data_IF_589705948647
#
_entry.id   IF_589705948647
#
_cell.length_a   1.000
_cell.length_b   1.000
_cell.length_c   1.000
_cell.angle_alpha   90.00
_cell.angle_beta   90.00
_cell.angle_gamma   90.00
#
_symmetry.space_group_name_H-M   'P 1'
#
loop_
_entity.id
_entity.type
_entity.pdbx_description
1 polymer ?
#
# COMPACT_ATOMS: atom_id res chain seq x y z
N UNK A 1 4.24 86.17 6.52
CA UNK A 1 3.44 86.72 7.17
C UNK A 1 3.26 85.76 8.60
N UNK A 2 4.32 85.67 9.20
CA UNK A 2 4.09 84.66 10.65
C UNK A 2 3.52 85.36 11.89
N UNK A 3 1.47 84.88 11.56
CA UNK A 3 0.70 85.59 12.45
C UNK A 3 1.68 84.83 14.31
N UNK A 4 2.05 85.62 15.19
CA UNK A 4 2.12 85.16 16.33
C UNK A 4 0.97 84.93 16.65
N UNK A 5 -0.01 83.75 16.95
CA UNK A 5 -1.05 83.61 17.89
C UNK A 5 -0.80 83.67 19.11
N UNK A 6 -0.71 84.50 19.87
CA UNK A 6 -0.51 84.18 21.62
C UNK A 6 -1.55 83.41 21.84
N UNK A 7 -1.87 82.22 22.02
CA UNK A 7 -3.17 81.12 22.40
C UNK A 7 -2.96 81.61 24.24
N UNK A 8 -3.80 81.42 24.87
CA UNK A 8 -3.91 81.63 26.03
C UNK A 8 -3.40 80.46 26.68
N UNK A 9 -2.76 79.75 27.74
CA UNK A 9 -2.49 78.76 28.81
C UNK A 9 -3.55 77.75 28.61
N UNK A 10 -4.32 78.35 28.54
CA UNK A 10 -5.33 77.26 28.17
C UNK A 10 -5.95 76.70 27.14
N UNK A 11 -6.28 77.37 26.04
CA UNK A 11 -6.27 77.08 24.58
C UNK A 11 -5.25 76.17 23.79
N UNK A 12 -3.77 76.11 24.40
CA UNK A 12 -3.12 75.79 24.27
C UNK A 12 -3.18 74.31 24.21
N UNK A 13 -3.67 73.83 25.79
CA UNK A 13 -4.41 72.52 26.36
C UNK A 13 -5.26 71.81 25.84
N UNK A 14 -6.45 72.51 25.38
CA UNK A 14 -7.21 72.02 24.51
C UNK A 14 -7.14 71.60 22.88
N UNK A 15 -6.23 72.34 22.37
CA UNK A 15 -5.27 72.05 21.18
C UNK A 15 -4.69 71.04 21.37
N UNK A 16 -3.63 70.85 22.45
CA UNK A 16 -2.83 69.59 22.42
C UNK A 16 -4.07 68.37 22.85
N UNK A 17 -5.39 68.25 23.61
CA UNK A 17 -6.02 67.39 24.03
C UNK A 17 -6.54 67.51 22.30
N UNK A 18 -7.00 68.26 21.66
CA UNK A 18 -7.69 67.56 20.30
C UNK A 18 -6.64 67.16 19.65
N UNK A 19 -5.36 67.90 19.37
CA UNK A 19 -4.50 66.71 18.98
C UNK A 19 -4.08 65.39 19.55
N UNK A 20 -3.92 64.92 20.53
CA UNK A 20 -4.08 63.41 21.00
C UNK A 20 -5.45 62.74 20.52
N UNK A 21 -6.71 63.32 20.47
CA UNK A 21 -7.28 62.88 20.61
C UNK A 21 -7.50 62.56 18.41
N UNK A 22 -7.63 63.13 17.87
CA UNK A 22 -7.08 62.89 16.50
C UNK A 22 -5.85 61.91 16.29
N UNK A 23 -5.10 61.66 16.95
CA UNK A 23 -3.93 60.60 16.89
C UNK A 23 -4.18 59.76 17.32
N UNK A 24 -5.64 59.11 18.36
CA UNK A 24 -5.93 58.30 18.77
C UNK A 24 -6.54 58.02 17.86
N UNK A 25 -7.62 58.95 17.43
CA UNK A 25 -8.80 58.34 16.17
C UNK A 25 -7.60 57.43 14.85
N UNK A 26 -7.12 58.29 14.60
CA UNK A 26 -6.20 57.54 13.49
C UNK A 26 -5.40 56.43 13.53
N UNK A 27 -5.15 56.24 14.70
CA UNK A 27 -4.38 54.69 15.26
C UNK A 27 -5.58 54.18 15.33
N UNK A 28 -6.87 54.05 15.85
CA UNK A 28 -8.35 53.23 15.71
C UNK A 28 -8.44 52.75 14.12
N UNK A 29 -8.75 53.69 13.38
CA UNK A 29 -8.91 53.66 11.80
C UNK A 29 -8.12 53.06 11.25
N UNK A 30 -6.38 52.70 11.37
CA UNK A 30 -5.56 52.36 11.21
C UNK A 30 -5.43 50.62 11.33
N UNK A 31 -5.52 50.68 12.89
CA UNK A 31 -5.98 48.93 13.35
C UNK A 31 -7.31 48.28 12.91
N UNK A 32 -8.35 49.20 12.87
CA UNK A 32 -9.57 48.47 12.21
C UNK A 32 -9.06 48.31 10.50
N UNK A 33 -9.04 48.80 9.69
CA UNK A 33 -7.88 48.76 8.52
C UNK A 33 -7.31 47.42 8.21
N UNK A 34 -6.39 47.20 8.92
CA UNK A 34 -5.44 46.17 8.90
C UNK A 34 -5.80 45.14 9.71
N UNK A 35 -6.41 45.10 10.53
CA UNK A 35 -7.27 43.68 11.70
C UNK A 35 -8.39 43.10 10.48
N UNK A 36 -9.02 43.88 9.84
CA UNK A 36 -9.79 43.56 8.58
C UNK A 36 -9.19 42.82 7.05
N UNK A 37 -8.40 42.76 6.93
CA UNK A 37 -7.72 42.47 5.90
C UNK A 37 -6.70 41.60 6.21
N UNK A 38 -6.31 40.63 7.76
CA UNK A 38 -5.85 40.14 8.01
C UNK A 38 -6.68 38.65 8.08
N UNK A 39 -5.96 37.69 6.91
CA UNK A 39 -6.80 36.48 6.91
C UNK A 39 -5.87 35.65 7.62
N UNK A 40 -7.12 35.02 8.86
CA UNK A 40 -6.24 34.10 10.10
C UNK A 40 -5.60 33.24 9.48
N UNK A 41 -3.84 33.31 9.93
CA UNK A 41 -2.73 32.38 9.31
C UNK A 41 -3.35 31.04 9.98
N UNK A 42 -4.39 30.44 10.75
CA UNK A 42 -4.94 29.87 10.96
C UNK A 42 -6.19 29.13 10.11
N UNK A 43 -6.12 29.57 9.05
CA UNK A 43 -7.16 29.45 8.34
C UNK A 43 -7.30 27.67 8.02
N UNK A 44 -8.50 27.31 8.15
CA UNK A 44 -9.36 25.70 8.01
C UNK A 44 -8.42 24.72 6.83
N UNK A 45 -8.14 25.52 5.52
CA UNK A 45 -7.14 24.83 4.79
C UNK A 45 -5.75 24.31 5.18
N UNK A 46 -5.13 24.87 6.14
CA UNK A 46 -4.13 24.66 6.82
C UNK A 46 -3.91 23.32 7.51
N UNK A 47 -5.06 22.92 8.73
CA UNK A 47 -5.50 22.11 9.60
C UNK A 47 -5.77 20.90 8.78
N UNK A 48 -6.41 21.00 7.27
CA UNK A 48 -6.72 20.29 6.56
C UNK A 48 -5.23 19.80 6.44
N UNK A 49 -4.56 20.36 5.48
CA UNK A 49 -2.91 20.33 4.85
C UNK A 49 -2.20 19.87 6.05
N UNK A 50 -1.89 19.81 7.36
CA UNK A 50 -1.37 19.34 8.71
C UNK A 50 -1.82 17.84 8.70
N UNK A 51 -2.87 17.72 8.84
CA UNK A 51 -4.08 16.50 8.80
C UNK A 51 -3.39 15.49 7.56
N UNK A 52 -3.22 15.94 6.26
CA UNK A 52 -2.73 15.00 5.38
C UNK A 52 -1.27 14.55 5.51
N UNK A 53 -0.62 15.52 5.71
CA UNK A 53 1.29 15.67 5.94
C UNK A 53 1.14 14.41 7.61
N UNK A 54 0.34 14.39 8.35
CA UNK A 54 0.50 13.47 9.26
C UNK A 54 0.34 12.30 9.02
N UNK A 55 -0.84 12.28 8.16
CA UNK A 55 -1.35 10.78 7.69
C UNK A 55 -0.53 10.16 6.95
N UNK A 56 0.84 10.70 6.06
CA UNK A 56 1.18 10.31 4.49
C UNK A 56 2.45 9.98 5.60
N UNK A 57 2.94 10.95 6.64
CA UNK A 57 3.79 10.46 7.77
C UNK A 57 4.00 9.31 8.50
N UNK A 58 3.04 9.02 8.70
CA UNK A 58 2.28 7.45 9.33
C UNK A 58 2.06 6.77 8.61
N UNK A 59 1.75 6.66 7.08
CA UNK A 59 2.16 6.08 6.17
C UNK A 59 3.18 5.43 5.70
N UNK A 60 3.92 6.44 5.39
CA UNK A 60 5.46 6.34 5.36
C UNK A 60 6.29 5.34 6.14
N UNK A 61 6.11 5.81 7.52
CA UNK A 61 6.65 4.93 8.29
C UNK A 61 6.40 3.24 8.18
N UNK A 62 5.54 3.13 8.43
CA UNK A 62 4.45 1.75 8.20
C UNK A 62 4.64 1.10 6.47
N UNK A 63 5.20 2.04 5.46
CA UNK A 63 5.19 1.29 4.10
C UNK A 63 6.28 0.44 3.98
N UNK A 64 7.16 0.98 5.01
CA UNK A 64 8.93 -0.17 4.83
C UNK A 64 8.42 -1.06 5.60
N UNK A 65 7.88 -1.33 6.85
CA UNK A 65 7.17 -3.07 7.35
C UNK A 65 6.43 -3.36 5.84
N UNK A 66 5.69 -3.20 5.38
CA UNK A 66 4.84 -3.69 4.39
C UNK A 66 5.59 -4.24 3.30
N UNK A 67 6.54 -3.05 2.97
CA UNK A 67 7.24 -3.97 1.62
C UNK A 67 7.84 -4.90 2.06
N UNK A 68 8.69 -4.87 3.08
CA UNK A 68 9.12 -6.50 3.87
C UNK A 68 8.44 -7.38 3.58
N UNK A 69 6.98 -7.50 4.13
CA UNK A 69 6.18 -8.17 3.75
C UNK A 69 5.70 -8.86 2.55
N UNK A 70 5.42 -7.92 1.91
CA UNK A 70 5.36 -8.10 0.26
C UNK A 70 6.54 -8.40 -0.38
N UNK A 71 7.99 -7.65 -0.05
CA UNK A 71 9.31 -8.85 -0.60
C UNK A 71 9.13 -10.05 -0.18
N UNK A 72 9.04 -10.65 1.23
CA UNK A 72 9.50 -11.49 1.79
C UNK A 72 8.31 -12.95 1.16
N UNK A 73 6.75 -12.14 0.72
CA UNK A 73 5.92 -13.41 0.25
C UNK A 73 6.43 -13.79 -1.41
N UNK A 74 6.54 -12.50 -1.98
CA UNK A 74 7.27 -12.80 -3.39
C UNK A 74 8.02 -13.75 -3.16
N UNK A 75 9.10 -13.60 -2.41
CA UNK A 75 10.50 -14.88 -2.83
C UNK A 75 9.98 -15.83 -2.01
N UNK A 76 9.26 -15.93 -0.85
CA UNK A 76 8.63 -17.26 -0.68
C UNK A 76 7.33 -18.16 -1.63
N UNK A 77 6.89 -17.58 -2.17
CA UNK A 77 5.82 -17.78 -3.56
C UNK A 77 6.98 -18.39 -4.80
N UNK A 78 7.71 -17.51 -4.62
CA UNK A 78 9.12 -17.72 -5.83
C UNK A 78 9.76 -19.41 -5.74
N UNK A 79 10.37 -19.23 -4.04
CA UNK A 79 10.66 -20.54 -3.90
C UNK A 79 9.93 -22.03 -3.60
N UNK A 80 8.15 -21.78 -3.74
CA UNK A 80 7.95 -22.97 -3.88
C UNK A 80 8.02 -24.26 -4.79
N UNK A 81 8.92 -24.83 -4.32
CA UNK A 81 9.14 -25.96 -4.72
C UNK A 81 7.69 -26.56 -5.17
N UNK A 82 7.92 -27.05 -6.24
CA UNK A 82 6.69 -28.14 -7.02
C UNK A 82 6.62 -29.37 -6.55
N UNK A 83 8.07 -29.91 -6.23
CA UNK A 83 7.60 -31.46 -5.12
C UNK A 83 6.88 -31.32 -3.69
N UNK A 84 7.40 -30.15 -3.24
CA UNK A 84 6.40 -30.23 -1.38
C UNK A 84 6.73 -28.97 -1.10
N UNK A 85 5.07 -27.79 -1.38
CA UNK A 85 5.33 -27.04 -0.30
C UNK A 85 4.76 -27.60 1.08
N UNK A 86 5.50 -27.04 2.21
CA UNK A 86 4.58 -27.07 3.60
C UNK A 86 3.64 -26.26 3.82
N UNK A 87 2.66 -26.92 4.03
CA UNK A 87 1.23 -26.62 4.70
C UNK A 87 1.63 -25.16 5.28
N UNK A 88 2.68 -25.26 6.34
CA UNK A 88 2.71 -24.17 6.77
C UNK A 88 3.24 -22.63 5.84
N UNK A 89 4.10 -23.17 5.05
CA UNK A 89 4.87 -22.28 4.03
C UNK A 89 3.53 -21.38 3.22
N UNK A 90 2.16 -22.22 2.58
CA UNK A 90 1.26 -22.39 2.14
C UNK A 90 0.50 -21.15 3.00
N UNK A 91 0.02 -21.66 4.60
CA UNK A 91 -0.75 -20.65 5.26
C UNK A 91 -0.39 -19.30 5.21
N UNK A 92 0.90 -19.47 5.61
CA UNK A 92 1.92 -18.00 5.84
C UNK A 92 1.79 -17.30 4.79
N UNK A 93 1.83 -17.56 3.45
CA UNK A 93 1.13 -17.18 2.65
C UNK A 93 0.52 -16.09 2.47
N UNK A 94 -0.95 -17.17 2.49
CA UNK A 94 -2.11 -16.96 2.44
C UNK A 94 -2.45 -15.19 3.22
N UNK A 95 -1.76 -15.68 4.72
CA UNK A 95 -2.20 -14.65 6.11
C UNK A 95 -1.35 -13.65 5.24
N UNK A 96 0.27 -13.55 4.74
CA UNK A 96 0.56 -11.84 4.35
C UNK A 96 0.29 -11.52 3.11
N UNK A 97 -0.38 -12.61 2.35
CA UNK A 97 -1.31 -11.88 1.24
C UNK A 97 -2.89 -11.54 1.47
N UNK A 98 -3.34 -11.58 2.13
CA UNK A 98 -4.60 -11.08 3.44
C UNK A 98 -4.26 -9.85 3.85
N UNK A 99 -2.91 -10.01 4.62
CA UNK A 99 -2.52 -8.96 4.94
C UNK A 99 -1.92 -7.54 4.33
N UNK A 100 -1.40 -8.01 2.74
CA UNK A 100 -1.26 -6.79 2.15
C UNK A 100 -2.22 -6.29 1.21
N UNK A 101 -3.49 -7.20 1.18
CA UNK A 101 -5.10 -6.90 0.74
C UNK A 101 -5.44 -5.90 1.40
N UNK A 102 -5.73 -6.13 2.86
CA UNK A 102 -5.91 -5.44 3.76
C UNK A 102 -5.54 -3.44 3.79
N UNK A 103 -4.48 -3.69 3.49
CA UNK A 103 -3.47 -2.38 3.57
C UNK A 103 -3.99 -0.80 3.45
N UNK A 104 -4.90 -1.17 2.11
CA UNK A 104 -6.03 -0.37 1.65
C UNK A 104 -6.59 0.24 2.98
N UNK A 105 -7.61 -0.75 3.63
CA UNK A 105 -8.29 -0.31 4.63
C UNK A 105 -7.67 -0.07 5.78
N UNK A 106 -6.08 -0.21 6.19
CA UNK A 106 -5.71 -0.17 7.29
C UNK A 106 -5.56 1.71 7.59
N UNK A 107 -5.44 2.30 6.00
CA UNK A 107 -5.11 3.43 6.35
C UNK A 107 -5.90 4.42 5.41
N UNK A 108 -6.14 5.51 5.98
CA UNK A 108 -6.24 6.85 5.32
C UNK A 108 -5.70 7.50 5.07
N UNK A 109 -5.05 7.42 4.08
CA UNK A 109 -4.38 8.25 3.64
C UNK A 109 -4.60 9.14 1.98
N UNK A 110 -4.18 10.15 1.27
CA UNK A 110 -4.19 10.34 -0.07
C UNK A 110 -3.15 9.62 -0.65
N UNK A 111 -2.51 9.02 -0.15
CA UNK A 111 -0.66 8.64 -1.01
C UNK A 111 -1.73 7.45 -2.25
N UNK A 112 -1.54 7.45 -3.62
CA UNK A 112 -1.88 6.65 -4.34
C UNK A 112 -1.20 5.34 -4.20
N UNK A 113 -0.09 5.43 -3.68
CA UNK A 113 0.60 3.73 -3.30
C UNK A 113 -0.17 2.87 -2.72
N UNK A 114 -0.69 3.17 -1.62
CA UNK A 114 -1.81 2.35 -1.13
C UNK A 114 -2.42 1.58 -1.86
N UNK A 115 -3.09 2.42 -3.38
CA UNK A 115 -4.02 1.27 -4.00
C UNK A 115 -3.38 0.15 -4.84
N UNK A 116 -2.06 0.40 -5.17
CA UNK A 116 -1.45 -1.01 -5.67
C UNK A 116 -1.46 -1.99 -4.64
N UNK A 117 -1.23 -2.01 -3.45
CA UNK A 117 -1.19 -2.85 -2.37
C UNK A 117 -2.05 -4.29 -2.68
N UNK A 118 -3.70 -3.75 -2.69
CA UNK A 118 -4.70 -4.95 -3.42
C UNK A 118 -4.50 -5.73 -4.19
N UNK A 119 -3.81 -4.72 -5.43
CA UNK A 119 -3.22 -5.55 -7.32
C UNK A 119 -2.04 -6.07 -6.96
N UNK A 120 -1.37 -6.19 -5.59
CA UNK A 120 0.39 -7.05 -5.78
C UNK A 120 -0.80 -8.07 -4.94
N UNK A 121 -1.37 -8.04 -4.10
CA UNK A 121 -2.02 -9.18 -3.53
C UNK A 121 -3.06 -10.05 -4.15
N UNK A 122 -3.92 -9.39 -5.26
CA UNK A 122 -4.43 -10.44 -6.54
C UNK A 122 -3.27 -11.01 -7.05
N UNK A 123 -2.00 -10.49 -7.77
CA UNK A 123 -1.08 -11.18 -8.39
C UNK A 123 -0.51 -12.27 -7.66
N UNK A 124 -0.66 -12.22 -6.13
CA UNK A 124 0.05 -13.20 -5.21
C UNK A 124 -0.63 -14.65 -5.26
N UNK A 125 -2.06 -14.31 -5.05
CA UNK A 125 -2.80 -15.16 -5.18
C UNK A 125 -3.16 -16.04 -6.39
N UNK A 126 -3.16 -15.39 -8.04
CA UNK A 126 -2.44 -15.91 -8.85
C UNK A 126 -1.38 -16.68 -9.09
N UNK A 127 -0.78 -16.12 -8.84
CA UNK A 127 0.60 -16.59 -8.55
C UNK A 127 1.11 -18.22 -7.81
N UNK A 128 0.40 -17.84 -6.90
CA UNK A 128 0.15 -18.79 -5.90
C UNK A 128 -0.82 -20.35 -6.54
N UNK A 129 -1.58 -19.89 -7.48
CA UNK A 129 -2.30 -21.10 -8.19
C UNK A 129 -1.86 -21.48 -9.12
N UNK A 130 -1.10 -20.72 -10.14
CA UNK A 130 -0.30 -21.50 -10.79
C UNK A 130 0.73 -22.19 -10.69
N UNK A 131 1.24 -21.80 -9.46
CA UNK A 131 2.39 -22.98 -8.81
C UNK A 131 1.84 -24.27 -8.26
N UNK A 132 0.77 -24.04 -7.81
CA UNK A 132 -0.37 -25.01 -8.05
C UNK A 132 -0.57 -26.20 -8.64
N UNK A 133 -1.01 -25.26 -9.63
CA UNK A 133 -1.46 -26.16 -11.19
C UNK A 133 -0.05 -26.62 -11.64
N UNK A 134 1.59 -25.80 -11.58
CA UNK A 134 2.69 -26.42 -12.12
C UNK A 134 2.77 -27.61 -11.75
N UNK A 135 2.83 -28.01 -10.24
CA UNK A 135 2.80 -29.00 -9.40
C UNK A 135 2.00 -30.10 -9.93
N UNK A 136 0.70 -29.91 -9.87
CA UNK A 136 -0.72 -30.79 -10.43
C UNK A 136 0.00 -31.77 -11.90
N UNK A 137 0.44 -31.01 -12.56
CA UNK A 137 0.76 -31.54 -13.75
C UNK A 137 1.80 -32.05 -13.43
N UNK A 138 2.81 -31.74 -13.16
CA UNK A 138 3.97 -32.63 -13.03
C UNK A 138 4.07 -33.95 -12.00
N UNK A 139 3.45 -33.81 -11.46
CA UNK A 139 2.89 -35.22 -10.19
C UNK A 139 1.75 -35.82 -11.49
N UNK A 140 1.14 -35.61 -12.55
CA UNK A 140 0.32 -35.93 -13.10
C UNK A 140 1.12 -36.83 -14.40
N UNK A 141 2.06 -36.04 -14.61
CA UNK A 141 3.55 -36.20 -15.88
C UNK A 141 4.26 -37.48 -15.10
N UNK A 142 4.47 -37.19 -14.09
CA UNK A 142 5.16 -38.77 -13.33
C UNK A 142 4.28 -39.79 -12.82
N UNK A 143 2.77 -39.56 -12.81
CA UNK A 143 2.19 -40.87 -12.67
C UNK A 143 2.29 -41.30 -13.87
N UNK A 144 1.58 -40.56 -15.01
CA UNK A 144 1.56 -41.16 -16.35
C UNK A 144 2.63 -41.72 -17.05
N UNK A 145 4.61 -41.52 -16.30
CA UNK A 145 4.94 -42.13 -16.96
C UNK A 145 5.25 -43.64 -16.21
N UNK A 146 4.87 -43.32 -14.86
CA UNK A 146 5.01 -44.38 -14.22
C UNK A 146 4.00 -45.82 -14.65
N UNK A 147 2.84 -45.29 -15.04
CA UNK A 147 1.91 -46.33 -15.35
C UNK A 147 1.98 -46.54 -17.18
N UNK A 148 2.58 -46.17 -17.76
CA UNK A 148 2.65 -46.26 -19.20
C UNK A 148 4.30 -47.16 -18.99
N UNK A 149 5.17 -47.37 -18.49
CA UNK A 149 6.03 -47.90 -17.76
C UNK A 149 5.84 -49.69 -17.16
N UNK A 150 4.56 -49.38 -16.60
CA UNK A 150 3.47 -50.84 -15.94
C UNK A 150 3.41 -51.42 -17.20
N UNK A 151 2.18 -50.24 -18.66
CA UNK A 151 1.77 -50.81 -19.32
C UNK A 151 3.15 -51.57 -20.45
N UNK A 152 3.95 -51.12 -20.77
CA UNK A 152 4.83 -51.69 -21.76
C UNK A 152 5.72 -53.27 -21.10
N UNK A 153 5.85 -53.06 -19.54
CA UNK A 153 6.23 -54.20 -18.96
C UNK A 153 5.37 -55.27 -18.73
N UNK A 154 3.79 -55.16 -18.54
CA UNK A 154 2.57 -55.94 -18.56
C UNK A 154 2.95 -56.64 -19.80
N UNK A 155 2.55 -55.33 -21.01
CA UNK A 155 2.59 -56.07 -22.50
C UNK A 155 3.91 -56.89 -23.43
N UNK A 156 5.20 -56.60 -22.63
CA UNK A 156 5.76 -57.77 -23.04
C UNK A 156 6.18 -58.94 -22.29
N UNK A 157 5.99 -58.88 -20.51
CA UNK A 157 5.43 -60.23 -19.92
C UNK A 157 4.41 -60.87 -20.88
N UNK A 158 3.66 -60.46 -21.57
CA UNK A 158 2.35 -60.95 -21.95
C UNK A 158 2.35 -61.85 -23.41
N UNK A 159 3.44 -61.02 -23.84
CA UNK A 159 3.68 -61.35 -25.56
C UNK A 159 4.68 -62.69 -25.28
N UNK A 160 5.68 -62.65 -23.87
CA UNK A 160 6.45 -63.95 -23.91
C UNK A 160 6.10 -64.97 -23.69
N UNK A 161 4.59 -64.88 -22.35
CA UNK A 161 3.72 -66.02 -22.05
C UNK A 161 3.05 -66.07 -23.22
N UNK A 162 2.65 -66.07 -23.95
CA UNK A 162 2.15 -66.19 -25.24
C UNK A 162 2.80 -67.07 -26.16
N UNK A 163 3.98 -66.27 -26.37
CA UNK A 163 5.29 -67.25 -27.17
C UNK A 163 5.84 -68.21 -26.64
N UNK A 164 5.45 -68.57 -25.10
CA UNK A 164 5.74 -69.80 -24.74
C UNK A 164 4.60 -70.81 -24.87
N UNK A 165 3.55 -70.18 -24.67
CA UNK A 165 1.98 -71.16 -24.69
C UNK A 165 2.28 -71.78 -26.38
N UNK A 166 2.44 -70.92 -27.04
CA UNK A 166 2.11 -71.43 -28.48
C UNK A 166 3.43 -72.61 -28.63
N UNK A 167 4.63 -72.35 -28.58
CA UNK A 167 5.62 -73.19 -28.53
C UNK A 167 5.41 -74.64 -27.52
N UNK A 168 4.81 -74.67 -26.50
CA UNK A 168 4.30 -75.67 -25.66
C UNK A 168 3.12 -76.37 -26.30
N UNK A 169 1.70 -75.80 -27.43
CA UNK A 169 1.31 -76.18 -27.83
C UNK A 169 1.77 -77.12 -29.26
N UNK A 170 3.06 -76.95 -29.90
CA UNK A 170 3.32 -77.03 -31.22
C UNK A 170 4.14 -78.34 -30.84
N UNK A 171 4.70 -78.48 -29.90
CA UNK A 171 5.48 -79.23 -29.32
C UNK A 171 4.48 -81.20 -28.57
N UNK A 172 3.19 -80.94 -28.73
CA UNK A 172 2.99 -81.64 -28.03
C UNK A 172 1.61 -82.84 -29.48
#
# INVERSE_FOLDING_TARGET
MQGQITLSKKEKRFQFLYLILMLLAAMLLLGIIFLNRFESPFDSSDVITLKRLEQKSKFDAEQQNIQKIVDSTFVKISHLKAENPEAMTMHEIEKNTDFISSTKKRFVTPDERIDGYPLIADFYEMYMEDKKMEKNMTDDVKRLEVTVKNCEMGYKNNEQRLFERDIALKTR
#
